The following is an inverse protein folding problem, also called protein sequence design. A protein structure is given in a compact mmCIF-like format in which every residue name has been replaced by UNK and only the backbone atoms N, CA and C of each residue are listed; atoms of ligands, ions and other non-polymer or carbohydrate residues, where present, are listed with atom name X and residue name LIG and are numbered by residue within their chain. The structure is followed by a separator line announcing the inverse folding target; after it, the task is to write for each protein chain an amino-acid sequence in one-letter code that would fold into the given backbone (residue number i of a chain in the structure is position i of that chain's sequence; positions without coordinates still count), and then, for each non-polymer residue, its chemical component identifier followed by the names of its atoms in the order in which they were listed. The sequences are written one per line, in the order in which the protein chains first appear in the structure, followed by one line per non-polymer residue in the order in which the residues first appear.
data_IF_619091412876
#
_entry.id   IF_619091412876
#
_cell.length_a   1.000
_cell.length_b   1.000
_cell.length_c   1.000
_cell.angle_alpha   90.00
_cell.angle_beta   90.00
_cell.angle_gamma   90.00
#
_symmetry.space_group_name_H-M   'P 1'
#
loop_
_entity.id
_entity.type
_entity.pdbx_description
1 polymer ?
#
# COMPACT_ATOMS: atom_id res chain seq x y z
N UNK A 1 -8.86 5.79 15.17
CA UNK A 1 -8.28 4.73 13.67
C UNK A 1 -7.80 5.52 12.63
N UNK A 2 -6.99 4.94 12.27
CA UNK A 2 -6.25 5.76 10.64
C UNK A 2 -6.66 4.73 9.12
N UNK A 3 -7.20 4.87 8.86
CA UNK A 3 -7.88 4.48 7.71
C UNK A 3 -6.28 3.62 6.70
N UNK A 4 -6.68 2.87 6.13
CA UNK A 4 -5.68 2.06 5.78
C UNK A 4 -6.43 1.50 4.10
N UNK A 5 -5.52 2.22 3.48
CA UNK A 5 -6.20 1.61 1.72
C UNK A 5 -5.05 1.01 1.48
N UNK A 6 -5.31 -0.34 0.60
CA UNK A 6 -4.16 -0.64 -0.41
C UNK A 6 -4.55 -0.59 -1.64
N UNK A 7 -3.86 -0.22 -2.72
CA UNK A 7 -4.11 0.17 -4.17
C UNK A 7 -3.49 -1.00 -4.35
N UNK A 8 -3.89 -2.36 -5.15
CA UNK A 8 -3.62 -3.85 -6.17
C UNK A 8 -3.46 -3.50 -7.34
N UNK A 9 -3.23 -4.36 -7.97
CA UNK A 9 -3.88 -4.97 -9.20
C UNK A 9 -4.54 -6.34 -8.97
N UNK A 10 -4.67 -7.12 -9.82
CA UNK A 10 -4.83 -7.89 -10.15
C UNK A 10 -4.25 -9.45 -10.05
N UNK A 11 -2.90 -8.86 -10.73
CA UNK A 11 -1.73 -10.10 -10.73
C UNK A 11 -0.73 -9.23 -10.41
N UNK A 12 -0.60 -8.90 -9.37
CA UNK A 12 0.77 -8.29 -8.68
C UNK A 12 1.63 -9.25 -7.24
N UNK A 13 2.25 -9.73 -7.10
CA UNK A 13 3.02 -10.59 -6.51
C UNK A 13 3.46 -9.51 -5.13
N UNK A 14 3.89 -8.50 -5.00
CA UNK A 14 4.19 -7.66 -4.15
C UNK A 14 2.93 -7.21 -2.89
N UNK A 15 1.54 -6.60 -4.14
CA UNK A 15 0.47 -6.54 -3.40
C UNK A 15 0.00 -8.58 -2.63
N UNK A 16 0.16 -9.00 -3.30
CA UNK A 16 -0.25 -10.88 -2.13
C UNK A 16 1.00 -10.29 -0.94
N UNK A 17 2.23 -10.10 -1.08
CA UNK A 17 3.32 -10.31 0.27
C UNK A 17 2.27 -9.00 0.93
N UNK A 18 2.09 -7.77 0.98
CA UNK A 18 1.35 -7.26 1.95
C UNK A 18 0.43 -7.11 2.47
N UNK A 19 0.00 -7.83 1.50
CA UNK A 19 -1.82 -8.52 1.87
C UNK A 19 -1.70 -9.88 3.08
N UNK A 20 -0.38 -10.47 2.77
CA UNK A 20 -0.31 -11.79 4.04
C UNK A 20 0.20 -11.23 5.40
N UNK A 21 1.49 -9.52 5.12
CA UNK A 21 1.44 -8.87 6.27
C UNK A 21 0.14 -8.67 6.85
N UNK A 22 -0.96 -7.69 6.15
CA UNK A 22 -1.78 -7.72 6.96
C UNK A 22 -2.93 -8.53 7.64
N UNK A 23 -2.75 -9.66 7.30
CA UNK A 23 -3.76 -11.15 7.39
C UNK A 23 -2.63 -11.29 8.42
N UNK A 24 -1.56 -11.97 8.75
CA UNK A 24 -0.76 -12.34 10.01
C UNK A 24 -1.13 -11.53 11.01
N UNK A 25 -1.19 -10.48 11.10
CA UNK A 25 -1.55 -9.09 12.16
C UNK A 25 -2.55 -8.75 12.75
N UNK A 26 -3.70 -8.95 11.63
CA UNK A 26 -4.74 -8.68 12.16
C UNK A 26 -5.78 -7.33 11.52
N UNK A 27 -4.55 -6.53 10.55
CA UNK A 27 -4.77 -5.47 10.53
C UNK A 27 -5.69 -5.16 9.42
N UNK A 28 -7.08 -4.41 9.92
CA UNK A 28 -7.68 -4.26 8.68
C UNK A 28 -7.63 -3.04 7.98
N UNK A 29 -7.66 -3.19 6.74
CA UNK A 29 -7.72 -2.30 5.79
C UNK A 29 -8.19 -2.22 4.84
N UNK A 30 -8.49 -1.38 3.62
CA UNK A 30 -9.81 -1.64 2.11
C UNK A 30 -8.51 -1.54 1.23
N UNK A 31 -9.26 -2.82 -0.03
CA UNK A 31 -8.75 -2.93 -0.78
C UNK A 31 -9.36 -2.01 -2.16
N UNK A 32 -8.50 -1.45 -3.01
CA UNK A 32 -8.53 -0.31 -4.06
C UNK A 32 -7.70 -1.01 -5.33
N UNK A 33 -8.72 -0.95 -6.47
CA UNK A 33 -8.30 -1.15 -7.47
C UNK A 33 -7.62 -0.11 -8.17
N UNK A 34 -6.08 -0.13 -8.27
CA UNK A 34 -5.26 0.71 -8.42
C UNK A 34 -5.05 1.36 -10.05
N UNK A 35 -6.11 -0.13 -10.70
CA UNK A 35 -6.09 0.01 -12.37
C UNK A 35 -7.33 1.49 -12.55
N UNK A 36 -8.45 1.47 -11.87
CA UNK A 36 -9.61 2.34 -12.30
C UNK A 36 -8.84 3.91 -11.99
N UNK A 37 -10.03 4.78 -12.95
CA UNK A 37 -9.22 6.01 -13.13
C UNK A 37 -9.71 6.58 -11.73
N UNK A 38 -10.56 6.12 -11.31
CA UNK A 38 -10.43 6.93 -10.06
C UNK A 38 -9.54 6.89 -8.85
N UNK A 39 -9.03 5.46 -8.94
CA UNK A 39 -7.72 5.50 -7.83
C UNK A 39 -6.61 6.25 -8.15
N UNK A 40 -6.39 6.56 -9.55
CA UNK A 40 -5.06 6.75 -10.20
C UNK A 40 -5.79 8.44 -10.03
N UNK A 41 -6.54 8.80 -10.28
CA UNK A 41 -7.07 10.40 -10.23
C UNK A 41 -6.58 10.69 -8.25
N UNK A 42 -6.86 9.99 -7.57
CA UNK A 42 -6.79 10.42 -6.29
C UNK A 42 -5.19 9.73 -5.50
N UNK A 43 -4.64 9.16 -6.22
CA UNK A 43 -2.79 8.94 -6.19
C UNK A 43 -2.35 10.36 -6.82
N UNK A 44 -2.46 10.61 -8.11
CA UNK A 44 -2.47 11.99 -8.67
C UNK A 44 -1.76 13.39 -7.95
N UNK A 45 -3.87 13.22 -7.30
CA UNK A 45 -4.07 14.47 -6.81
C UNK A 45 -3.21 14.86 -5.21
N UNK A 46 -2.51 13.45 -5.01
CA UNK A 46 -1.69 13.54 -3.51
C UNK A 46 -0.53 13.22 -3.62
N UNK A 47 -0.07 13.38 -5.11
CA UNK A 47 1.57 13.77 -5.56
C UNK A 47 2.02 12.17 -5.77
N UNK A 48 1.36 11.17 -5.58
CA UNK A 48 1.47 9.83 -5.92
C UNK A 48 1.69 9.38 -7.27
N UNK A 49 2.83 9.40 -8.39
CA UNK A 49 2.91 9.33 -9.68
C UNK A 49 3.60 8.20 -9.75
N UNK A 50 3.48 6.79 -9.10
CA UNK A 50 4.00 5.65 -9.42
C UNK A 50 2.63 4.78 -10.36
N UNK A 51 3.58 4.36 -11.40
CA UNK A 51 2.77 2.89 -11.95
C UNK A 51 3.06 1.40 -11.66
N UNK A 52 3.37 1.13 -10.26
CA UNK A 52 3.78 0.21 -9.78
C UNK A 52 3.15 -0.08 -8.72
N UNK A 53 2.40 -1.40 -8.62
CA UNK A 53 1.90 -1.57 -7.11
C UNK A 53 2.28 -2.33 -6.54
N UNK A 54 2.13 -2.54 -5.07
CA UNK A 54 1.25 -1.92 -4.04
C UNK A 54 1.76 -0.62 -3.79
N UNK A 55 0.37 0.54 -4.15
CA UNK A 55 0.76 1.69 -2.98
C UNK A 55 -0.55 1.43 -1.36
N UNK A 56 0.27 1.70 -0.46
CA UNK A 56 -0.31 1.78 1.07
C UNK A 56 -0.55 3.16 0.92
N UNK A 57 -1.70 3.48 1.69
CA UNK A 57 -2.36 5.00 2.42
C UNK A 57 -2.25 4.43 3.63
N UNK A 58 -1.90 5.51 4.47
CA UNK A 58 -2.15 5.64 6.13
C UNK A 58 -2.79 7.06 6.42
N UNK A 59 -4.19 7.13 6.49
CA UNK A 59 -4.55 8.29 6.86
C UNK A 59 -4.20 9.20 5.59
N UNK A 60 -3.54 10.26 5.85
CA UNK A 60 -3.21 11.30 4.78
C UNK A 60 -1.74 11.02 3.70
N UNK A 61 -1.24 9.56 4.01
CA UNK A 61 0.36 9.46 3.59
C UNK A 61 0.55 8.16 2.55
N UNK A 62 1.05 8.25 1.96
CA UNK A 62 1.10 7.39 0.31
C UNK A 62 2.45 6.98 0.76
N UNK A 63 2.88 5.43 0.73
CA UNK A 63 4.16 4.61 0.83
C UNK A 63 3.87 3.80 -0.21
N UNK A 64 4.87 3.99 -1.77
CA UNK A 64 4.86 3.16 -2.94
C UNK A 64 5.66 2.14 -2.84
N UNK A 65 5.71 0.70 -3.37
CA UNK A 65 6.02 -0.42 -3.98
C UNK A 65 7.53 0.25 -3.35
N UNK A 66 8.82 1.23 -3.96
CA UNK A 66 10.14 1.63 -3.30
C UNK A 66 10.34 1.87 -1.79
N UNK A 67 8.90 2.14 -1.30
CA UNK A 67 9.06 2.57 0.51
C UNK A 67 8.68 1.08 0.99
N UNK A 68 8.12 0.40 0.55
CA UNK A 68 7.55 -0.52 1.16
C UNK A 68 8.47 -1.82 0.97
N UNK A 69 9.37 -2.58 0.08
CA UNK A 69 10.18 -3.14 -0.45
C UNK A 69 11.51 -2.82 -0.19
N UNK A 70 12.29 -3.71 0.40
CA UNK A 70 13.70 -3.48 0.25
C UNK A 70 14.23 -4.96 -0.42
N UNK A 71 15.30 -4.93 -1.57
CA UNK A 71 15.42 -6.08 -2.15
C UNK A 71 14.74 -7.45 -2.71
N UNK A 72 13.25 -6.82 -2.87
CA UNK A 72 12.00 -7.82 -3.12
C UNK A 72 11.35 -8.41 -2.14
N UNK A 73 11.84 -7.79 -0.69
CA UNK A 73 11.05 -8.22 0.39
C UNK A 73 10.28 -6.79 1.34
N UNK A 74 9.18 -7.27 2.08
CA UNK A 74 8.95 -6.28 2.70
C UNK A 74 9.30 -6.21 3.71
N UNK A 75 9.85 -4.95 4.08
CA UNK A 75 10.91 -4.11 4.98
C UNK A 75 9.91 -4.08 6.54
N UNK A 76 9.56 -5.11 6.99
CA UNK A 76 8.64 -5.20 8.02
C UNK A 76 8.64 -4.27 9.11
N UNK A 77 10.10 -3.64 9.44
CA UNK A 77 10.45 -2.90 10.74
C UNK A 77 9.76 -1.69 10.16
N UNK A 78 10.28 -1.25 9.30
CA UNK A 78 9.61 0.30 8.33
C UNK A 78 7.97 0.10 8.29
N UNK A 79 7.45 -0.97 7.89
CA UNK A 79 6.03 -1.04 7.88
C UNK A 79 5.50 -0.80 9.09
N UNK A 80 5.67 -1.65 10.21
CA UNK A 80 5.29 -1.34 11.71
C UNK A 80 5.61 -0.33 12.10
N UNK A 81 6.56 1.03 11.44
CA UNK A 81 6.85 2.24 12.44
C UNK A 81 5.62 3.03 11.66
N UNK A 82 5.42 2.76 10.12
CA UNK A 82 4.28 3.91 9.54
C UNK A 82 3.07 3.00 10.17
N UNK A 83 2.30 2.16 11.02
CA UNK A 83 1.75 1.85 11.80
C UNK A 83 1.54 2.24 13.30
N UNK A 84 2.14 2.64 13.98
CA UNK A 84 2.19 2.82 14.72
C UNK A 84 2.04 4.28 15.03
N UNK A 85 1.75 5.06 13.99
CA UNK A 85 2.15 6.75 14.12
C UNK A 85 0.70 7.22 13.94
#
# INVERSE_FOLDING_TARGET
MQEIQLYSTTNCPNCRVLKQFFETRNIQYKEVNMATPAALTELRMNNVFTMSAPVLQIGSRFFTTKELFSQEKIDQSRLESFLKN
#
